data_IF_155267243144
#
_entry.id   IF_155267243144
#
_cell.length_a   1.000
_cell.length_b   1.000
_cell.length_c   1.000
_cell.angle_alpha   90.00
_cell.angle_beta   90.00
_cell.angle_gamma   90.00
#
_symmetry.space_group_name_H-M   'P 1'
#
loop_
_entity.id
_entity.type
_entity.pdbx_description
1 polymer ?
#
# COMPACT_ATOMS: atom_id res chain seq x y z
N UNK A 1 -8.37 -4.14 11.10
CA UNK A 1 -8.43 -2.80 10.21
C UNK A 1 -6.68 -3.40 9.75
N UNK A 2 -6.36 -3.62 8.78
CA UNK A 2 -5.20 -4.07 8.07
C UNK A 2 -4.52 -2.90 7.09
N UNK A 3 -3.20 -3.06 7.44
CA UNK A 3 -2.53 -1.55 7.04
C UNK A 3 -1.13 -2.19 6.54
N UNK A 4 -0.71 -1.55 5.52
CA UNK A 4 0.38 -1.93 4.62
C UNK A 4 0.91 -0.40 4.44
N UNK A 5 2.45 -0.59 4.28
CA UNK A 5 3.24 0.82 3.67
C UNK A 5 4.04 0.10 2.52
N UNK A 6 3.78 0.78 1.16
CA UNK A 6 4.69 0.80 -0.32
C UNK A 6 5.36 1.90 -0.49
N UNK A 7 6.74 1.53 -0.37
CA UNK A 7 7.74 2.65 -0.28
C UNK A 7 7.95 2.60 -1.72
N UNK A 8 8.49 3.57 -2.64
CA UNK A 8 8.69 4.16 -3.50
C UNK A 8 7.95 5.57 -4.06
N UNK A 9 8.06 5.75 -5.66
CA UNK A 9 7.41 6.90 -6.38
C UNK A 9 6.46 6.34 -7.01
N UNK A 10 5.38 5.99 -5.42
CA UNK A 10 4.54 6.39 -5.69
C UNK A 10 3.14 7.18 -4.69
N UNK A 11 2.23 7.92 -5.21
CA UNK A 11 1.09 8.14 -5.08
C UNK A 11 0.03 7.46 -4.53
N UNK A 12 -1.12 8.20 -3.23
CA UNK A 12 -2.29 7.38 -3.34
C UNK A 12 -3.20 7.41 -4.43
N UNK A 13 -3.16 8.10 -5.46
CA UNK A 13 -3.98 8.30 -6.22
C UNK A 13 -3.79 7.35 -7.36
N UNK A 14 -2.22 6.73 -7.70
CA UNK A 14 -2.04 5.90 -7.96
C UNK A 14 -2.82 3.97 -8.16
N UNK A 15 -3.09 3.98 -6.27
CA UNK A 15 -3.72 2.99 -6.09
C UNK A 15 -5.14 3.11 -6.17
N UNK A 16 -5.83 4.68 -6.38
CA UNK A 16 -7.14 4.68 -5.96
C UNK A 16 -7.43 4.83 -7.66
N UNK A 17 -7.12 5.36 -8.80
CA UNK A 17 -7.58 4.45 -10.03
C UNK A 17 -7.45 3.59 -10.27
N UNK A 18 -6.38 2.59 -10.22
CA UNK A 18 -6.16 1.30 -10.04
C UNK A 18 -7.66 0.09 -9.65
N UNK A 19 -8.10 0.91 -8.16
CA UNK A 19 -9.28 0.74 -7.45
C UNK A 19 -10.59 0.44 -8.16
N UNK A 20 -10.67 1.79 -8.62
CA UNK A 20 -11.53 2.54 -9.32
C UNK A 20 -12.01 1.22 -10.28
N UNK A 21 -10.39 1.59 -11.44
CA UNK A 21 -10.50 0.24 -12.87
C UNK A 21 -11.16 -0.84 -12.44
N UNK A 22 -10.69 -1.24 -11.33
CA UNK A 22 -11.10 -2.95 -11.01
C UNK A 22 -11.93 -3.15 -10.46
N UNK A 23 -12.59 -2.51 -9.63
CA UNK A 23 -14.12 -2.47 -8.79
C UNK A 23 -15.13 -1.98 -9.29
N UNK A 24 -15.20 -0.94 -10.26
CA UNK A 24 -16.81 0.16 -10.48
C UNK A 24 -17.00 -0.92 -11.50
N UNK A 25 -17.23 -1.79 -11.80
CA UNK A 25 -18.05 -2.75 -12.38
C UNK A 25 -19.00 -3.67 -11.60
N UNK A 26 -20.14 -4.09 -12.52
CA UNK A 26 -21.24 -5.30 -12.46
C UNK A 26 -21.80 -4.44 -11.23
N UNK A 27 -22.22 -5.52 -10.00
CA UNK A 27 -22.96 -4.95 -8.84
C UNK A 27 -22.39 -4.17 -8.33
N UNK A 28 -20.91 -3.91 -7.87
CA UNK A 28 -20.25 -3.05 -7.28
C UNK A 28 -20.29 -1.50 -7.68
N UNK A 29 -19.94 -0.56 -6.64
CA UNK A 29 -19.47 0.92 -6.87
C UNK A 29 -18.70 1.42 -6.33
N UNK A 30 -17.63 2.01 -6.52
CA UNK A 30 -16.22 2.92 -5.90
C UNK A 30 -16.72 4.01 -6.14
N UNK A 31 -16.58 4.66 -4.96
CA UNK A 31 -16.45 6.15 -4.62
C UNK A 31 -14.90 6.62 -4.32
N UNK A 32 -14.62 7.59 -4.82
CA UNK A 32 -13.10 8.28 -4.38
C UNK A 32 -13.59 9.73 -3.26
N UNK A 33 -13.29 9.94 -1.97
CA UNK A 33 -13.06 11.06 -1.56
C UNK A 33 -11.62 11.14 -1.32
N UNK A 34 -11.96 12.68 -1.23
CA UNK A 34 -10.26 13.41 -0.78
C UNK A 34 -9.44 13.21 -2.26
N UNK A 35 -8.12 14.20 -2.38
CA UNK A 35 -6.96 13.82 -3.29
C UNK A 35 -5.52 14.77 -2.87
N UNK A 36 -4.78 14.37 -3.43
CA UNK A 36 -3.70 14.85 -2.98
C UNK A 36 -2.39 13.68 -1.96
N UNK A 37 -2.45 14.45 -1.11
CA UNK A 37 -1.71 13.35 0.06
C UNK A 37 -2.34 12.73 0.74
N UNK A 38 -4.01 12.26 1.14
CA UNK A 38 -4.91 12.05 1.99
C UNK A 38 -6.13 11.20 1.00
N UNK A 39 -6.32 10.14 0.21
CA UNK A 39 -7.33 9.45 -0.85
C UNK A 39 -7.76 8.39 -0.25
N UNK A 40 -9.14 8.94 0.38
CA UNK A 40 -10.37 7.80 0.67
C UNK A 40 -10.99 7.16 -0.47
N UNK A 41 -11.19 5.87 -0.67
CA UNK A 41 -11.83 5.07 -1.88
C UNK A 41 -12.72 4.07 -0.96
N UNK A 42 -13.68 3.91 -1.34
CA UNK A 42 -15.31 2.73 -1.36
C UNK A 42 -15.30 2.18 -1.75
N UNK A 43 -15.79 0.95 -1.49
CA UNK A 43 -16.22 0.21 -2.28
C UNK A 43 -17.28 -0.38 -1.71
N UNK A 44 -18.51 -0.52 -2.52
CA UNK A 44 -20.22 -0.51 -1.91
C UNK A 44 -21.03 -1.78 -2.92
N UNK A 45 -21.69 -2.39 -2.94
CA UNK A 45 -22.47 -2.89 -3.68
C UNK A 45 -23.33 -1.65 -3.70
N UNK A 46 -24.06 -1.92 -5.57
CA UNK A 46 -25.16 -0.58 -6.04
C UNK A 46 -26.29 -1.37 -5.60
N UNK A 47 -27.29 0.17 -5.16
CA UNK A 47 -28.86 -0.34 -4.42
C UNK A 47 -29.62 -1.03 -6.14
N UNK A 48 -30.03 -1.88 -5.40
CA UNK A 48 -30.97 -2.84 -5.97
C UNK A 48 -30.84 -4.24 -6.01
N UNK A 49 -29.14 -4.48 -5.67
CA UNK A 49 -28.84 -5.77 -6.03
C UNK A 49 -29.77 -6.62 -4.81
N UNK A 50 -30.32 -7.66 -5.53
CA UNK A 50 -31.42 -8.71 -4.96
C UNK A 50 -30.85 -9.44 -3.73
N UNK A 51 -30.23 -9.40 -3.45
CA UNK A 51 -29.46 -9.88 -2.41
C UNK A 51 -28.53 -9.25 -0.69
N UNK A 52 -29.10 -8.94 -0.03
CA UNK A 52 -28.37 -9.09 1.71
C UNK A 52 -26.82 -8.35 1.65
N UNK A 53 -27.35 -7.17 2.22
CA UNK A 53 -26.54 -6.27 2.92
C UNK A 53 -25.81 -5.36 2.11
N UNK A 54 -25.32 -4.42 2.73
CA UNK A 54 -24.52 -2.95 2.39
C UNK A 54 -23.09 -3.32 2.79
N UNK A 55 -22.59 -4.30 1.99
CA UNK A 55 -21.03 -4.61 2.15
C UNK A 55 -20.29 -3.00 1.70
N UNK A 56 -19.73 -2.16 2.78
CA UNK A 56 -19.20 -1.35 2.31
C UNK A 56 -17.73 -1.62 2.94
N UNK A 57 -16.41 -1.09 2.28
CA UNK A 57 -15.23 -1.46 2.33
C UNK A 57 -14.70 -0.17 2.36
N UNK A 58 -13.83 0.26 2.49
CA UNK A 58 -13.33 1.57 3.18
C UNK A 58 -11.47 0.95 3.26
N UNK A 59 -10.94 1.77 2.12
CA UNK A 59 -9.55 2.00 2.07
C UNK A 59 -9.10 3.26 2.00
N UNK A 60 -8.47 3.74 2.89
CA UNK A 60 -7.39 4.94 3.19
C UNK A 60 -6.22 4.84 2.59
N UNK A 61 -5.28 5.83 1.88
CA UNK A 61 -4.28 5.95 1.75
C UNK A 61 -3.87 7.61 2.00
N UNK A 62 -2.69 7.16 2.56
CA UNK A 62 -1.84 8.74 2.93
C UNK A 62 -0.80 8.47 2.37
N UNK A 63 0.28 9.79 2.12
CA UNK A 63 1.24 9.85 1.72
C UNK A 63 2.38 9.56 3.05
N UNK A 64 3.57 9.08 2.92
CA UNK A 64 4.23 8.91 4.16
C UNK A 64 5.65 9.07 3.60
N UNK A 65 6.48 9.58 4.56
CA UNK A 65 8.00 10.39 3.93
C UNK A 65 8.58 9.50 3.27
N UNK A 66 8.64 8.08 2.76
CA UNK A 66 9.03 7.03 1.91
C UNK A 66 8.01 6.13 1.23
N UNK A 67 6.94 6.98 0.68
CA UNK A 67 6.15 5.99 0.15
C UNK A 67 4.27 7.05 0.26
N UNK A 68 3.24 5.37 0.18
CA UNK A 68 2.21 5.53 1.16
C UNK A 68 1.67 4.38 1.41
N UNK A 69 0.99 4.88 2.98
CA UNK A 69 0.25 4.22 3.77
C UNK A 69 -1.18 3.41 3.11
N UNK A 70 -1.10 2.05 3.05
CA UNK A 70 -2.37 1.85 3.03
C UNK A 70 -3.00 0.84 3.98
N UNK A 71 -4.82 2.02 4.43
CA UNK A 71 -5.31 1.08 5.71
C UNK A 71 -6.41 0.00 4.22
N UNK A 72 -7.26 -0.83 5.05
CA UNK A 72 -8.39 -1.04 4.86
C UNK A 72 -9.40 -1.92 6.04
N UNK A 73 -10.49 -1.71 5.66
CA UNK A 73 -11.29 -1.89 6.64
C UNK A 73 -12.53 -1.31 6.31
N UNK A 74 -13.86 -1.93 7.34
CA UNK A 74 -15.11 -1.72 7.34
C UNK A 74 -15.23 -0.11 7.98
N UNK A 75 -14.12 0.04 8.63
CA UNK A 75 -14.22 1.12 9.50
C UNK A 75 -13.99 2.47 9.25
N UNK A 76 -12.95 2.43 8.25
CA UNK A 76 -11.49 3.19 7.45
C UNK A 76 -12.37 4.78 7.23
N UNK A 77 -13.68 5.16 7.42
CA UNK A 77 -14.74 6.41 7.51
C UNK A 77 -14.36 7.44 8.03
N UNK A 78 -14.44 6.86 9.77
CA UNK A 78 -14.14 7.86 10.06
C UNK A 78 -12.98 8.96 10.43
N UNK A 79 -11.95 8.11 9.86
CA UNK A 79 -10.40 8.91 9.50
C UNK A 79 -10.70 9.97 8.27
N UNK A 80 -11.26 9.66 7.12
CA UNK A 80 -11.56 10.99 6.18
C UNK A 80 -12.34 11.60 6.40
N UNK A 81 -13.51 11.47 7.35
CA UNK A 81 -14.37 12.30 8.23
C UNK A 81 -13.42 13.45 8.82
N UNK A 82 -12.85 13.26 10.18
CA UNK A 82 -12.20 13.93 11.07
C UNK A 82 -10.85 14.79 9.95
N UNK A 83 -10.01 14.01 9.11
CA UNK A 83 -9.34 14.56 8.68
C UNK A 83 -9.47 15.52 7.49
N UNK A 84 -10.80 15.52 6.64
CA UNK A 84 -11.18 16.76 5.59
C UNK A 84 -11.96 17.63 6.40
N UNK A 85 -12.39 17.35 7.55
CA UNK A 85 -12.93 18.31 7.84
C UNK A 85 -14.73 18.05 7.66
N UNK A 86 -14.81 16.84 7.02
CA UNK A 86 -16.42 16.68 6.46
C UNK A 86 -16.70 16.37 8.20
N UNK A 87 -17.85 16.88 8.50
CA UNK A 87 -18.68 16.42 10.14
C UNK A 87 -18.90 15.42 10.30
N UNK A 88 -18.71 15.01 11.72
CA UNK A 88 -19.68 14.33 12.20
C UNK A 88 -21.28 14.25 11.86
N UNK A 89 -21.94 15.23 11.59
CA UNK A 89 -22.90 15.61 11.03
C UNK A 89 -23.48 14.81 9.93
N UNK A 90 -22.96 14.74 9.22
CA UNK A 90 -23.53 13.24 8.16
C UNK A 90 -23.86 12.04 8.80
N UNK A 91 -23.64 11.60 9.72
CA UNK A 91 -23.73 10.63 10.52
C UNK A 91 -25.31 10.79 11.17
N UNK A 92 -25.03 11.85 11.81
CA UNK A 92 -26.48 12.07 12.62
C UNK A 92 -27.76 12.19 11.76
N UNK A 93 -27.85 12.40 10.45
CA UNK A 93 -28.53 12.36 9.87
C UNK A 93 -29.66 11.32 9.28
N UNK A 94 -28.28 9.63 9.20
CA UNK A 94 -28.93 8.72 8.83
C UNK A 94 -28.94 7.63 9.95
N UNK A 95 -29.20 8.13 11.14
CA UNK A 95 -29.41 6.84 12.22
C UNK A 95 -29.95 5.60 12.17
N UNK A 96 -30.41 5.26 11.24
CA UNK A 96 -30.54 3.79 10.95
C UNK A 96 -30.18 3.10 9.63
N UNK A 97 -29.15 3.97 9.17
CA UNK A 97 -28.10 3.20 8.60
C UNK A 97 -27.38 1.68 9.27
N UNK A 98 -27.23 2.13 10.76
CA UNK A 98 -27.01 1.10 11.70
C UNK A 98 -27.33 0.49 12.02
N UNK A 99 -28.77 0.18 12.22
CA UNK A 99 -29.75 -0.73 12.74
C UNK A 99 -29.71 -2.14 12.19
N UNK A 100 -29.42 -2.24 10.96
CA UNK A 100 -29.33 -3.70 9.71
C UNK A 100 -28.64 -4.68 10.50
N UNK A 101 -27.92 -4.56 11.40
CA UNK A 101 -27.22 -6.05 11.57
C UNK A 101 -27.36 -7.14 12.70
N UNK A 102 -28.62 -8.16 11.73
CA UNK A 102 -28.89 -9.14 12.39
C UNK A 102 -28.53 -10.47 11.65
N UNK A 103 -27.96 -10.75 10.15
CA UNK A 103 -27.83 -11.44 9.64
C UNK A 103 -25.90 -11.83 9.72
N UNK A 104 -25.34 -12.08 10.51
CA UNK A 104 -23.91 -11.93 10.78
C UNK A 104 -23.14 -13.23 10.50
N UNK A 105 -23.55 -14.44 9.32
CA UNK A 105 -22.88 -15.30 9.14
C UNK A 105 -22.12 -15.76 7.60
N UNK A 106 -23.69 -14.82 6.53
CA UNK A 106 -23.08 -15.04 5.31
C UNK A 106 -22.32 -13.76 4.64
N UNK A 107 -22.44 -12.48 5.68
CA UNK A 107 -21.92 -11.48 4.95
C UNK A 107 -20.16 -11.39 5.33
N UNK A 108 -19.42 -12.34 5.75
CA UNK A 108 -18.15 -12.38 6.35
C UNK A 108 -17.10 -13.42 5.44
N UNK A 109 -17.81 -13.94 4.51
CA UNK A 109 -17.12 -14.79 3.10
C UNK A 109 -16.86 -13.84 2.20
N UNK A 110 -17.89 -13.11 1.85
CA UNK A 110 -17.61 -12.08 0.41
C UNK A 110 -17.07 -10.74 0.86
N UNK A 111 -16.95 -10.30 2.41
CA UNK A 111 -16.13 -9.21 2.50
C UNK A 111 -14.24 -9.79 2.93
N UNK A 112 -14.45 -11.54 3.44
CA UNK A 112 -12.94 -11.52 3.31
C UNK A 112 -12.07 -11.47 1.82
N UNK A 113 -12.95 -12.18 0.98
CA UNK A 113 -12.62 -12.15 -0.36
C UNK A 113 -13.02 -10.64 -0.84
N UNK A 114 -13.62 -9.69 -0.24
CA UNK A 114 -13.48 -8.24 -1.44
C UNK A 114 -12.49 -8.23 -0.81
N UNK A 115 -11.55 -8.48 0.61
CA UNK A 115 -10.50 -7.57 1.24
C UNK A 115 -9.12 -8.47 1.03
N UNK A 116 -9.23 -9.83 0.25
CA UNK A 116 -8.24 -10.31 -0.32
C UNK A 116 -7.96 -9.87 -1.60
N UNK A 117 -9.21 -9.67 -2.32
CA UNK A 117 -9.09 -8.88 -3.55
C UNK A 117 -8.38 -7.71 -3.95
N UNK A 118 -9.23 -6.80 -2.89
CA UNK A 118 -8.56 -5.50 -2.75
C UNK A 118 -6.66 -5.26 -2.21
N UNK A 119 -6.44 -6.36 -1.60
CA UNK A 119 -4.75 -6.12 -1.16
C UNK A 119 -4.54 -7.08 -2.63
N UNK A 120 -4.81 -7.63 -3.45
CA UNK A 120 -4.18 -8.18 -4.70
C UNK A 120 -4.16 -6.97 -5.90
N UNK A 121 -5.13 -5.91 -5.75
CA UNK A 121 -4.80 -5.05 -6.78
C UNK A 121 -4.06 -4.11 -6.32
N UNK A 122 -3.49 -3.77 -4.83
CA UNK A 122 -2.90 -2.74 -4.57
C UNK A 122 -1.30 -3.37 -4.60
N UNK A 123 -0.93 -5.04 -4.54
CA UNK A 123 0.24 -5.33 -4.99
C UNK A 123 0.45 -5.54 -5.86
N UNK A 124 -0.79 -6.12 -7.29
CA UNK A 124 -0.13 -5.66 -7.75
C UNK A 124 0.30 -3.90 -8.68
N UNK A 125 -0.63 -2.96 -8.57
CA UNK A 125 -0.33 -1.84 -8.65
C UNK A 125 0.95 -1.38 -8.22
N UNK A 126 1.03 -1.45 -7.25
CA UNK A 126 2.98 -1.25 -6.36
C UNK A 126 4.08 -1.88 -6.89
N UNK A 127 3.83 -3.02 -7.33
CA UNK A 127 4.92 -3.92 -8.41
C UNK A 127 5.17 -3.47 -9.23
N UNK A 128 3.68 -2.94 -10.40
CA UNK A 128 4.22 -2.69 -11.71
C UNK A 128 4.52 -1.12 -11.83
N UNK A 129 4.86 -0.24 -10.70
CA UNK A 129 5.09 1.09 -10.50
C UNK A 129 6.41 0.95 -9.79
N UNK A 130 6.95 -0.50 -9.34
CA UNK A 130 8.24 -1.12 -9.25
C UNK A 130 8.16 -0.21 -7.46
N UNK A 131 7.01 0.04 -7.00
CA UNK A 131 7.02 0.17 -5.46
C UNK A 131 7.22 -0.95 -4.75
N UNK A 132 7.91 -1.26 -3.57
CA UNK A 132 7.87 -2.41 -3.32
C UNK A 132 7.29 -3.04 -1.63
N UNK A 133 7.53 -3.88 -0.87
CA UNK A 133 6.98 -3.82 0.72
C UNK A 133 8.47 -3.61 1.77
N UNK A 134 9.32 -3.53 1.31
CA UNK A 134 10.91 -3.60 1.25
C UNK A 134 11.29 -2.83 2.50
N UNK A 135 11.54 -2.60 3.21
CA UNK A 135 11.79 -1.39 4.21
C UNK A 135 12.32 -0.13 3.59
N UNK A 136 12.08 0.83 3.97
CA UNK A 136 12.52 2.00 3.73
C UNK A 136 14.25 2.01 3.47
N UNK A 137 14.60 2.52 1.99
CA UNK A 137 16.34 2.13 2.08
C UNK A 137 16.95 3.60 3.24
N UNK A 138 16.15 4.44 4.02
CA UNK A 138 16.75 4.81 5.05
C UNK A 138 16.94 4.34 6.04
N UNK A 139 16.05 2.87 6.16
CA UNK A 139 16.05 1.74 7.16
C UNK A 139 17.19 0.33 7.00
N UNK A 140 17.37 1.03 5.84
CA UNK A 140 18.65 -0.20 5.29
C UNK A 140 20.04 0.62 6.24
N UNK A 141 20.75 -0.62 6.63
CA UNK A 141 22.41 -0.42 6.95
C UNK A 141 22.83 -1.23 5.78
N UNK A 142 24.26 -0.50 5.83
CA UNK A 142 25.34 -1.41 5.01
C UNK A 142 26.19 -1.65 6.29
N UNK A 143 27.09 -2.92 6.66
CA UNK A 143 27.87 -3.37 7.11
C UNK A 143 29.19 -3.16 6.76
N UNK A 144 30.23 -2.34 7.34
CA UNK A 144 31.32 -2.06 6.79
C UNK A 144 32.22 -3.05 6.92
N UNK A 145 32.76 -4.02 5.79
CA UNK A 145 33.48 -4.72 6.02
C UNK A 145 34.94 -4.63 6.40
N UNK A 146 35.27 -3.64 7.28
CA UNK A 146 36.79 -3.34 7.79
C UNK A 146 36.66 -3.28 8.83
N UNK A 147 34.96 -1.99 9.50
CA UNK A 147 35.59 -2.08 11.17
C UNK A 147 33.67 -2.39 11.35
N UNK A 148 32.96 -3.34 10.98
CA UNK A 148 31.48 -3.48 11.25
C UNK A 148 30.65 -2.15 11.20
N UNK A 149 31.07 -1.00 11.18
CA UNK A 149 29.77 0.11 11.98
C UNK A 149 28.92 0.25 10.53
N UNK A 150 27.78 0.20 11.18
CA UNK A 150 26.48 -0.10 10.54
C UNK A 150 26.73 1.54 9.17
N UNK A 151 26.63 2.06 8.22
CA UNK A 151 26.02 3.20 7.25
C UNK A 151 24.36 3.16 6.95
N UNK A 152 24.48 4.17 6.29
CA UNK A 152 23.39 4.24 5.11
C UNK A 152 23.81 4.11 3.94
N UNK A 153 22.88 3.67 3.51
CA UNK A 153 22.77 2.84 1.93
C UNK A 153 23.23 4.26 0.86
N UNK A 154 23.91 4.55 0.06
CA UNK A 154 24.66 5.42 -0.35
C UNK A 154 25.70 6.14 -0.15
N UNK A 155 26.02 5.87 0.72
CA UNK A 155 27.31 6.72 0.86
C UNK A 155 28.35 5.82 0.51
N UNK A 156 29.21 6.88 -0.15
CA UNK A 156 30.68 6.12 -0.75
C UNK A 156 31.58 6.13 0.32
N UNK A 157 31.43 6.40 1.72
CA UNK A 157 32.85 5.88 2.77
C UNK A 157 32.12 6.05 4.23
N UNK A 158 32.94 4.73 4.87
CA UNK A 158 32.18 4.78 6.02
C UNK A 158 32.24 5.78 7.13
N UNK A 159 31.34 5.92 8.34
CA UNK A 159 31.01 7.44 8.82
C UNK A 159 32.12 7.13 9.52
N UNK A 160 32.50 5.80 10.30
CA UNK A 160 33.25 5.51 11.99
C UNK A 160 34.74 5.56 10.73
N UNK A 161 35.33 5.12 10.01
CA UNK A 161 36.97 4.57 9.36
C UNK A 161 37.23 5.03 8.13
N UNK A 162 36.66 5.73 7.76
CA UNK A 162 36.86 6.14 6.00
C UNK A 162 36.93 5.37 4.76
N UNK A 163 36.37 3.88 5.44
CA UNK A 163 36.65 3.20 3.84
C UNK A 163 35.70 3.03 3.55
N UNK A 164 36.02 3.07 2.18
CA UNK A 164 35.28 2.78 0.87
C UNK A 164 34.12 1.75 1.49
N UNK A 165 32.82 1.96 0.70
CA UNK A 165 31.64 1.34 1.23
C UNK A 165 31.13 0.82 -0.32
N UNK A 166 31.60 0.88 -1.47
CA UNK A 166 31.16 0.68 -3.06
C UNK A 166 30.88 -0.93 -2.88
N UNK A 167 31.64 -1.56 -2.01
CA UNK A 167 31.60 -3.60 -2.65
C UNK A 167 30.51 -3.85 -1.72
N UNK A 168 29.87 -3.19 -0.94
CA UNK A 168 28.54 -3.43 0.14
C UNK A 168 27.20 -2.59 -0.65
N UNK A 169 27.24 -1.21 -1.38
CA UNK A 169 26.53 -1.28 -1.97
C UNK A 169 25.05 -1.89 -2.75
N UNK A 170 24.06 -1.84 -2.70
CA UNK A 170 22.82 -2.59 -3.73
C UNK A 170 23.34 -2.23 -4.88
N UNK A 171 23.30 -3.50 -5.71
CA UNK A 171 23.17 -3.41 -7.31
C UNK A 171 22.01 -3.39 -8.20
N UNK A 172 21.41 -2.60 -8.48
CA UNK A 172 20.12 -3.15 -9.46
C UNK A 172 20.60 -3.53 -11.29
N UNK A 173 19.59 -4.56 -10.91
CA UNK A 173 19.18 -5.58 -11.86
C UNK A 173 19.09 -4.48 -13.59
N UNK A 174 20.20 -4.30 -14.11
CA UNK A 174 19.93 -3.57 -15.42
C UNK A 174 18.66 -4.15 -16.81
N UNK A 175 18.29 -5.48 -16.29
CA UNK A 175 17.09 -5.74 -17.05
C UNK A 175 15.92 -6.00 -16.30
N UNK A 176 15.63 -6.07 -14.94
CA UNK A 176 14.22 -5.66 -14.47
C UNK A 176 14.38 -5.26 -13.21
N UNK A 177 15.04 -4.24 -12.57
CA UNK A 177 15.31 -3.33 -11.70
C UNK A 177 15.57 -3.92 -10.69
N UNK A 178 15.28 -4.91 -10.09
CA UNK A 178 15.31 -5.58 -8.69
C UNK A 178 17.09 -5.46 -8.42
N UNK A 179 16.34 -4.80 -7.05
CA UNK A 179 17.63 -4.19 -6.01
C UNK A 179 18.23 -5.85 -5.16
N UNK A 180 19.69 -5.73 -5.64
CA UNK A 180 20.31 -7.09 -5.03
C UNK A 180 21.22 -6.36 -3.86
N UNK A 181 20.77 -6.97 -2.58
CA UNK A 181 21.33 -6.50 -1.38
C UNK A 181 22.61 -7.33 -1.17
N UNK A 182 22.83 -8.32 -1.55
CA UNK A 182 23.58 -9.31 -1.27
C UNK A 182 24.39 -9.79 -3.38
N UNK A 183 25.49 -10.46 -2.82
CA UNK A 183 26.54 -10.53 -3.51
C UNK A 183 26.26 -11.57 -4.29
N UNK A 184 24.65 -11.70 -4.86
CA UNK A 184 24.40 -12.59 -5.86
C UNK A 184 24.84 -12.50 -7.39
N UNK A 185 25.66 -13.83 -7.98
CA UNK A 185 26.14 -13.22 -9.19
C UNK A 185 25.30 -13.15 -10.35
N UNK A 186 23.69 -13.93 -9.94
CA UNK A 186 22.56 -13.25 -10.96
C UNK A 186 21.33 -13.09 -9.89
N UNK A 187 20.39 -12.13 -10.77
CA UNK A 187 19.60 -11.74 -10.27
C UNK A 187 18.52 -12.39 -9.47
N UNK A 188 17.96 -12.94 -8.15
CA UNK A 188 17.03 -13.30 -8.05
C UNK A 188 15.87 -13.37 -8.81
N UNK A 189 15.58 -12.38 -9.24
CA UNK A 189 14.39 -12.19 -10.04
C UNK A 189 13.59 -12.81 -11.48
N UNK A 190 15.06 -12.65 -12.33
CA UNK A 190 15.18 -12.43 -13.54
C UNK A 190 16.23 -13.14 -13.74
N UNK A 191 16.74 -13.99 -13.13
CA UNK A 191 18.05 -15.03 -13.76
C UNK A 191 19.38 -14.10 -14.16
N UNK A 192 19.34 -12.65 -15.06
CA UNK A 192 20.54 -12.40 -15.22
C UNK A 192 21.33 -11.66 -14.72
N UNK A 193 22.66 -11.88 -15.00
CA UNK A 193 23.92 -11.55 -14.46
C UNK A 193 23.64 -9.81 -14.05
N UNK A 194 24.14 -9.95 -12.72
CA UNK A 194 24.61 -9.24 -12.05
C UNK A 194 25.80 -8.38 -11.94
N UNK A 195 25.89 -6.56 -12.90
CA UNK A 195 27.39 -6.37 -12.58
C UNK A 195 27.70 -5.64 -11.60
N UNK A 196 28.55 -6.80 -10.66
CA UNK A 196 29.70 -6.45 -9.59
C UNK A 196 30.95 -5.84 -9.93
#
# INVERSE_FOLDING_TARGET
MDQRIYHGKISPHDFAQSLIAHFNRGNLRVQQVGSGQQVGVQIASRQGAESGGQTALGIMMQTVEDGVSVQVGKQAWLGVAASLGMTALAALRNPLSLLNRMDDLAQDIEYVQLTDEVWRVIDQTARSLKAGHELSERLRRLVCDYCDTPNPVGEPSCIACGAPLGNVQPVACPKCGFVATSRTARCPNCGTLLPF
#
